data_IF_810938881889
#
_entry.id   IF_810938881889
#
_cell.length_a   1.000
_cell.length_b   1.000
_cell.length_c   1.000
_cell.angle_alpha   90.00
_cell.angle_beta   90.00
_cell.angle_gamma   90.00
#
_symmetry.space_group_name_H-M   'P 1'
#
loop_
_entity.id
_entity.type
_entity.pdbx_description
1 polymer ?
#
# COMPACT_ATOMS: atom_id res chain seq x y z
N UNK A 1 1.11 -18.35 -3.01
CA UNK A 1 0.21 -17.34 -4.37
C UNK A 1 -0.89 -17.22 -3.89
N UNK A 2 -1.35 -15.98 -4.75
CA UNK A 2 -3.10 -15.93 -4.63
C UNK A 2 -4.02 -16.28 -5.70
N UNK A 3 -3.40 -17.67 -5.98
CA UNK A 3 -4.55 -18.14 -6.92
C UNK A 3 -5.51 -18.33 -7.28
N UNK A 4 -6.06 -18.30 -5.76
CA UNK A 4 -7.79 -18.52 -5.67
C UNK A 4 -8.28 -16.89 -5.68
N UNK A 5 -7.22 -16.07 -5.20
CA UNK A 5 -7.87 -14.26 -5.60
C UNK A 5 -7.84 -14.06 -6.58
N UNK A 6 -9.37 -13.56 -6.75
CA UNK A 6 -9.88 -13.04 -7.86
C UNK A 6 -9.40 -11.72 -8.05
N UNK A 7 -8.27 -11.44 -9.29
CA UNK A 7 -7.78 -10.11 -9.74
C UNK A 7 -8.70 -9.05 -9.38
N UNK A 8 -9.88 -8.92 -9.63
CA UNK A 8 -10.55 -7.52 -8.96
C UNK A 8 -10.70 -7.38 -8.06
N UNK A 9 -10.37 -7.83 -7.11
CA UNK A 9 -10.07 -7.87 -5.45
C UNK A 9 -8.53 -8.01 -4.97
N UNK A 10 -7.43 -7.85 -5.98
CA UNK A 10 -5.93 -7.73 -5.89
C UNK A 10 -6.54 -6.02 -5.56
N UNK A 11 -4.97 -5.67 -4.24
CA UNK A 11 -4.91 -4.05 -4.51
C UNK A 11 -3.77 -3.96 -5.25
N UNK A 12 -3.63 -2.77 -6.00
CA UNK A 12 -2.64 -2.83 -7.39
C UNK A 12 -2.32 -1.66 -7.43
N UNK A 13 -0.79 -1.58 -7.80
CA UNK A 13 0.15 -0.66 -7.92
C UNK A 13 0.50 0.32 -8.94
N UNK A 14 0.35 1.01 -9.32
CA UNK A 14 1.13 1.92 -10.70
C UNK A 14 2.11 3.12 -9.92
N UNK A 15 3.63 3.15 -10.01
CA UNK A 15 4.92 3.64 -9.87
C UNK A 15 5.32 4.18 -11.11
N UNK A 16 6.05 5.29 -10.60
CA UNK A 16 7.20 5.79 -11.70
C UNK A 16 8.26 5.64 -11.77
N UNK A 17 9.07 6.19 -12.30
CA UNK A 17 10.37 5.43 -12.73
C UNK A 17 11.39 5.56 -11.50
N UNK A 18 11.04 6.55 -10.84
CA UNK A 18 11.68 6.70 -9.62
C UNK A 18 11.11 5.76 -8.22
N UNK A 19 10.14 5.30 -8.59
CA UNK A 19 9.55 3.80 -7.54
C UNK A 19 8.34 4.42 -7.18
N UNK A 20 8.03 6.19 -7.43
CA UNK A 20 6.80 7.07 -6.21
C UNK A 20 5.69 6.10 -6.69
N UNK A 21 4.94 6.00 -5.88
CA UNK A 21 3.56 5.47 -5.94
C UNK A 21 2.30 6.56 -6.37
N UNK A 22 2.01 6.74 -7.78
CA UNK A 22 1.07 7.21 -8.51
C UNK A 22 -0.25 7.02 -8.19
N UNK A 23 -0.54 5.44 -8.14
CA UNK A 23 -2.20 5.01 -7.73
C UNK A 23 -2.10 3.65 -6.91
N UNK A 24 -2.57 3.67 -6.26
CA UNK A 24 -2.62 1.96 -5.35
C UNK A 24 -4.44 1.99 -4.93
N UNK A 25 -4.78 0.89 -4.87
CA UNK A 25 -5.58 -0.11 -4.53
C UNK A 25 -6.79 -0.59 -5.77
N UNK A 26 -7.79 -0.49 -5.71
CA UNK A 26 -8.41 -1.72 -6.79
C UNK A 26 -8.59 -0.57 -8.23
N UNK A 27 -7.57 -0.77 -8.78
CA UNK A 27 -7.40 -0.04 -10.15
C UNK A 27 -7.97 -0.54 -11.24
N UNK A 28 -8.97 -0.21 -11.95
CA UNK A 28 -8.94 -1.02 -13.22
C UNK A 28 -8.27 -0.88 -14.53
N UNK A 29 -8.34 -2.39 -14.85
CA UNK A 29 -6.88 -2.42 -15.79
C UNK A 29 -7.58 -2.39 -17.36
N UNK A 30 -8.52 -2.13 -17.86
CA UNK A 30 -8.61 -1.84 -18.75
C UNK A 30 -8.25 -0.05 -19.24
N UNK A 31 -7.78 0.38 -18.78
CA UNK A 31 -7.54 1.42 -19.01
C UNK A 31 -6.07 1.85 -18.80
N UNK A 32 -5.55 0.95 -17.62
CA UNK A 32 -4.31 1.45 -17.28
C UNK A 32 -3.45 0.08 -17.04
N UNK A 33 -1.99 0.76 -17.31
CA UNK A 33 -0.75 -0.81 -16.74
C UNK A 33 -0.65 -0.21 -15.30
N UNK A 34 -1.36 -2.09 -14.89
CA UNK A 34 -0.67 -1.84 -13.32
C UNK A 34 0.52 -2.45 -12.64
N UNK A 35 1.32 -2.42 -12.53
CA UNK A 35 3.15 -2.45 -12.45
C UNK A 35 3.51 -3.56 -10.92
N UNK A 36 2.70 -3.14 -10.41
CA UNK A 36 3.00 -4.69 -9.51
C UNK A 36 1.35 -5.11 -8.46
N UNK A 37 1.43 -5.50 -7.20
CA UNK A 37 0.43 -5.77 -6.13
C UNK A 37 1.02 -5.25 -4.89
N UNK A 38 -0.12 -4.58 -4.17
CA UNK A 38 0.08 -4.49 -2.38
C UNK A 38 0.18 -5.20 -1.84
N UNK A 39 1.24 -6.06 -0.95
CA UNK A 39 1.17 -7.05 -0.04
C UNK A 39 1.50 -7.25 0.83
N UNK A 40 0.14 -6.14 1.35
CA UNK A 40 0.05 -5.57 2.92
C UNK A 40 1.10 -4.79 3.84
N UNK A 41 2.26 -5.09 3.46
CA UNK A 41 3.43 -4.60 4.17
C UNK A 41 3.98 -2.98 3.79
N UNK A 42 4.02 -2.34 5.18
CA UNK A 42 4.73 -0.81 4.86
C UNK A 42 6.12 -0.82 5.56
N UNK A 43 6.64 0.15 5.36
CA UNK A 43 8.01 0.47 6.11
C UNK A 43 8.11 2.05 6.73
N UNK A 44 7.91 2.59 7.59
CA UNK A 44 7.93 3.87 7.82
C UNK A 44 9.15 4.24 8.82
N UNK A 45 10.02 5.66 7.77
CA UNK A 45 11.19 6.01 9.07
C UNK A 45 10.62 6.71 10.24
N UNK A 46 10.99 7.30 10.81
CA UNK A 46 10.61 8.28 12.13
C UNK A 46 9.69 9.21 11.52
N UNK A 47 10.45 10.03 10.70
CA UNK A 47 9.44 11.38 10.06
C UNK A 47 8.38 11.08 9.39
N UNK A 48 8.41 9.71 8.58
CA UNK A 48 7.29 9.04 8.14
C UNK A 48 6.14 8.72 8.68
N UNK A 49 6.59 8.05 10.02
CA UNK A 49 5.89 7.98 11.11
C UNK A 49 4.46 9.07 11.31
N UNK A 50 5.50 10.08 11.99
CA UNK A 50 4.95 11.75 11.79
C UNK A 50 4.02 12.03 11.58
N UNK A 51 4.40 11.77 10.03
CA UNK A 51 3.90 12.22 8.56
C UNK A 51 2.78 11.46 8.60
N UNK A 52 2.12 10.20 8.80
CA UNK A 52 1.51 9.12 8.77
C UNK A 52 0.42 9.42 9.08
N UNK A 53 0.62 9.77 10.90
CA UNK A 53 -0.06 9.92 12.36
C UNK A 53 -0.54 11.20 12.16
N UNK A 54 0.14 12.82 11.60
CA UNK A 54 -0.29 13.98 11.50
C UNK A 54 -1.38 14.02 10.59
N UNK A 55 -1.51 13.10 9.37
CA UNK A 55 -2.71 12.75 8.43
C UNK A 55 -3.80 11.88 8.96
N UNK A 56 -3.61 10.85 9.42
CA UNK A 56 -4.64 10.06 10.03
C UNK A 56 -5.33 10.67 10.67
N UNK A 57 -4.60 11.78 12.15
CA UNK A 57 -5.49 12.45 12.58
C UNK A 57 -6.61 13.71 11.65
N UNK A 58 -5.77 14.32 11.27
CA UNK A 58 -6.35 15.31 10.55
C UNK A 58 -7.53 14.55 9.52
N UNK A 59 -7.00 13.90 8.51
CA UNK A 59 -8.19 13.29 8.09
C UNK A 59 -9.67 12.59 8.45
N UNK A 60 -9.58 11.61 9.68
CA UNK A 60 -10.13 11.38 10.31
C UNK A 60 -11.07 12.76 10.99
N UNK A 61 -10.85 13.50 11.61
CA UNK A 61 -11.49 14.83 11.75
C UNK A 61 -12.26 15.04 10.55
N UNK A 62 -11.92 15.37 9.57
CA UNK A 62 -12.08 16.47 8.34
C UNK A 62 -13.36 15.48 7.91
N UNK A 63 -12.77 13.84 7.87
CA UNK A 63 -14.03 12.51 6.96
C UNK A 63 -14.64 11.65 7.93
N UNK A 64 -14.91 12.10 9.50
CA UNK A 64 -15.54 11.22 9.79
C UNK A 64 -17.22 10.81 9.65
N UNK A 65 -17.38 9.58 9.38
CA UNK A 65 -18.86 9.36 8.60
C UNK A 65 -19.40 10.24 7.28
N UNK A 66 -18.12 10.10 6.63
CA UNK A 66 -18.18 10.74 5.28
C UNK A 66 -17.66 10.07 4.12
N UNK A 67 -17.78 10.15 2.86
CA UNK A 67 -17.13 9.42 1.93
C UNK A 67 -15.44 9.58 1.78
N UNK A 68 -14.87 8.47 2.06
CA UNK A 68 -13.20 8.89 1.73
C UNK A 68 -12.54 8.36 0.98
N UNK A 69 -11.72 8.62 -0.36
CA UNK A 69 -11.56 8.04 -1.54
C UNK A 69 -12.23 6.68 -1.71
N UNK A 70 -12.34 5.62 -1.78
CA UNK A 70 -13.13 4.81 -2.63
C UNK A 70 -14.21 4.24 -1.29
N UNK A 71 -14.09 4.67 -0.49
CA UNK A 71 -14.79 4.05 1.16
C UNK A 71 -15.85 4.51 1.26
N UNK A 72 -17.51 4.29 1.55
CA UNK A 72 -18.22 4.93 1.83
C UNK A 72 -18.27 6.13 3.00
N UNK A 73 -17.48 5.46 4.05
CA UNK A 73 -17.15 6.08 4.98
C UNK A 73 -16.00 6.06 5.39
N UNK A 74 -15.20 7.11 5.76
CA UNK A 74 -13.52 6.99 6.50
C UNK A 74 -13.14 6.22 7.16
N UNK A 75 -14.29 5.13 8.02
CA UNK A 75 -14.48 4.52 9.43
C UNK A 75 -13.87 2.99 8.80
N UNK A 76 -14.53 2.74 7.26
CA UNK A 76 -14.60 1.53 6.71
C UNK A 76 -13.40 1.48 5.03
N UNK A 77 -12.66 2.78 5.19
CA UNK A 77 -11.90 2.80 4.51
C UNK A 77 -10.66 1.74 4.72
N UNK A 78 -9.66 0.97 3.78
CA UNK A 78 -8.54 0.19 3.58
C UNK A 78 -7.41 0.97 3.60
N UNK A 79 -6.57 0.79 4.46
CA UNK A 79 -4.53 1.34 4.17
C UNK A 79 -4.18 1.92 2.81
N UNK A 80 -4.96 1.05 1.85
CA UNK A 80 -4.53 1.87 0.67
C UNK A 80 -5.36 2.89 0.29
N UNK A 81 -6.55 3.07 0.78
CA UNK A 81 -7.22 4.46 0.61
C UNK A 81 -6.60 5.93 1.07
N UNK A 82 -5.95 4.88 2.46
CA UNK A 82 -5.08 6.13 2.99
C UNK A 82 -3.79 6.62 2.34
N UNK A 83 -3.03 5.19 2.07
CA UNK A 83 -1.77 5.83 1.06
C UNK A 83 -2.19 6.42 0.18
N UNK A 84 -3.13 6.21 -0.92
CA UNK A 84 -3.57 7.16 -2.05
C UNK A 84 -4.10 8.38 -1.83
N UNK A 85 -4.62 9.11 -0.80
CA UNK A 85 -5.02 10.24 0.29
C UNK A 85 -3.58 10.81 0.58
N UNK A 86 -2.38 10.01 0.87
CA UNK A 86 -1.28 11.33 0.78
C UNK A 86 -0.44 11.45 -0.41
N UNK A 87 -0.54 10.40 -1.44
CA UNK A 87 0.04 10.80 -2.55
C UNK A 87 -0.83 12.03 -3.10
N UNK A 88 -2.21 11.65 -3.61
CA UNK A 88 -3.02 13.07 -3.82
C UNK A 88 -2.42 14.17 -3.18
N UNK A 89 -1.99 14.49 -2.31
CA UNK A 89 -1.63 15.78 -1.25
C UNK A 89 -0.23 15.89 -1.55
N UNK A 90 0.33 15.44 -2.35
CA UNK A 90 1.59 15.05 -2.66
C UNK A 90 2.86 14.72 -2.12
N UNK A 91 2.30 13.79 -0.80
CA UNK A 91 3.83 12.92 0.14
C UNK A 91 4.24 12.06 -0.92
N UNK A 92 5.23 11.99 -1.15
CA UNK A 92 6.18 10.76 -1.92
C UNK A 92 6.41 9.38 -1.25
N UNK A 93 5.39 8.36 -1.44
CA UNK A 93 5.19 7.04 -1.25
C UNK A 93 6.16 6.19 -2.06
N UNK A 94 7.46 5.57 -1.57
CA UNK A 94 8.18 4.84 -2.56
C UNK A 94 7.78 3.51 -2.64
N UNK A 95 7.89 2.95 -3.42
CA UNK A 95 7.33 1.13 -3.47
C UNK A 95 9.05 0.68 -3.73
N UNK A 96 8.91 -0.49 -2.68
CA UNK A 96 9.95 -1.49 -2.53
C UNK A 96 9.42 -2.81 -3.06
N UNK A 97 10.05 -3.44 -4.38
CA UNK A 97 9.95 -3.97 -5.21
C UNK A 97 10.68 -5.45 -4.90
N UNK A 98 9.47 -6.39 -4.18
CA UNK A 98 9.84 -7.86 -4.47
C UNK A 98 9.46 -8.88 -5.11
N UNK A 99 10.42 -9.21 -6.35
CA UNK A 99 10.20 -9.86 -7.58
C UNK A 99 10.37 -11.03 -7.00
N UNK A 100 11.30 -11.74 -6.15
CA UNK A 100 11.28 -13.25 -5.80
C UNK A 100 10.96 -13.42 -4.65
N UNK A 101 10.42 -14.55 -4.16
CA UNK A 101 9.86 -14.97 -2.64
C UNK A 101 8.83 -14.35 -1.85
N UNK A 102 8.53 -13.55 -2.70
CA UNK A 102 6.76 -12.47 -2.25
C UNK A 102 5.91 -13.93 -1.78
N UNK A 103 5.25 -14.11 -0.54
CA UNK A 103 4.34 -14.70 0.19
C UNK A 103 3.21 -13.97 0.75
N UNK A 104 2.32 -14.82 0.34
CA UNK A 104 1.04 -14.29 1.06
C UNK A 104 0.69 -14.30 2.83
N UNK A 105 0.43 -13.30 3.63
CA UNK A 105 0.84 -12.85 4.79
C UNK A 105 -0.42 -13.86 5.80
N UNK A 106 -0.54 -15.38 5.76
CA UNK A 106 -1.59 -16.05 6.42
C UNK A 106 -1.05 -16.16 7.70
N UNK A 107 -0.03 -15.90 8.48
CA UNK A 107 0.26 -16.67 10.07
C UNK A 107 1.53 -15.07 10.30
N UNK A 108 1.66 -15.15 11.97
CA UNK A 108 2.76 -14.54 12.23
C UNK A 108 4.18 -15.74 11.87
N UNK A 109 4.36 -16.79 11.66
CA UNK A 109 5.15 -17.59 11.11
C UNK A 109 5.37 -16.59 9.61
N UNK A 110 4.95 -17.13 8.64
CA UNK A 110 4.80 -16.15 7.39
C UNK A 110 5.49 -15.09 7.66
N UNK A 111 4.50 -14.23 8.13
CA UNK A 111 5.00 -13.06 8.34
C UNK A 111 6.48 -12.61 8.68
N UNK A 112 7.01 -13.30 9.26
CA UNK A 112 8.46 -13.40 9.94
C UNK A 112 9.29 -13.50 8.38
N UNK A 113 8.71 -14.71 8.06
CA UNK A 113 9.92 -15.01 7.00
C UNK A 113 9.64 -14.18 6.06
N UNK A 114 8.14 -13.60 5.75
CA UNK A 114 8.73 -11.94 4.18
C UNK A 114 9.32 -11.25 4.90
N UNK A 115 9.55 -10.74 6.13
CA UNK A 115 10.13 -9.44 6.41
C UNK A 115 12.05 -10.19 6.41
N UNK A 116 12.16 -11.27 6.83
CA UNK A 116 13.40 -11.58 6.80
C UNK A 116 14.09 -11.65 5.25
N UNK A 117 12.91 -12.31 4.16
CA UNK A 117 13.49 -12.40 2.94
C UNK A 117 13.41 -10.84 2.34
N UNK A 118 12.35 -9.55 3.10
CA UNK A 118 12.58 -8.75 2.83
C UNK A 118 14.18 -8.01 2.80
N UNK A 119 14.60 -8.16 4.19
CA UNK A 119 15.80 -7.44 4.34
C UNK A 119 16.96 -8.15 4.21
N UNK A 120 16.61 -9.26 3.28
CA UNK A 120 18.03 -9.68 3.04
C UNK A 120 18.42 -8.85 1.78
N UNK A 121 17.35 -8.99 0.58
CA UNK A 121 16.77 -8.22 -0.43
C UNK A 121 17.48 -6.92 -0.38
N UNK A 122 17.09 -6.40 0.72
CA UNK A 122 17.22 -4.73 1.34
C UNK A 122 19.08 -4.20 1.18
N UNK A 123 19.27 -5.67 2.09
CA UNK A 123 20.87 -5.36 2.38
C UNK A 123 21.64 -6.10 1.56
N UNK A 124 21.48 -6.59 0.17
CA UNK A 124 22.51 -7.31 -0.92
C UNK A 124 22.13 -6.00 -1.74
N UNK A 125 21.44 -5.34 -1.69
CA UNK A 125 21.22 -3.75 -2.77
C UNK A 125 21.95 -2.98 -2.80
#
# INVERSE_FOLDING_TARGET
GRKDHPISEAENVIFNSNNEVEKIGKINKGNQEVHGEFIGMIKLSDHGTRIFKENFHRLKKIYWNKPFQRAKVFQKAYLTDFIQELVDIGIKVHCVIIESGWKEIDTVEDYKKALVGFNKKFTKG
#
